data_IF_759131593844
#
_entry.id   IF_759131593844
#
_cell.length_a   1.000
_cell.length_b   1.000
_cell.length_c   1.000
_cell.angle_alpha   90.00
_cell.angle_beta   90.00
_cell.angle_gamma   90.00
#
_symmetry.space_group_name_H-M   'P 1'
#
loop_
_entity.id
_entity.type
_entity.pdbx_description
1 polymer ?
#
# COMPACT_ATOMS: atom_id res chain seq x y z
N UNK A 1 5.22 -28.05 1.47
CA UNK A 1 3.15 -27.59 1.50
C UNK A 1 3.21 -25.76 2.26
N UNK A 2 3.32 -25.05 1.56
CA UNK A 2 3.45 -23.55 2.58
C UNK A 2 2.11 -23.36 2.75
N UNK A 3 1.67 -23.10 4.18
CA UNK A 3 0.91 -22.90 5.10
C UNK A 3 0.13 -22.10 4.49
N UNK A 4 -1.48 -22.02 4.64
CA UNK A 4 -2.17 -21.57 3.61
C UNK A 4 -2.40 -19.74 4.54
N UNK A 5 -1.20 -19.27 5.66
CA UNK A 5 -1.54 -18.29 6.84
C UNK A 5 -1.58 -17.06 5.86
N UNK A 6 -0.28 -16.70 4.96
CA UNK A 6 0.16 -15.64 4.44
C UNK A 6 -0.28 -15.22 3.24
N UNK A 7 -1.59 -15.76 2.72
CA UNK A 7 -2.17 -14.84 1.48
C UNK A 7 -2.59 -13.46 1.53
N UNK A 8 -3.00 -12.75 0.98
CA UNK A 8 -3.65 -12.07 1.06
C UNK A 8 -4.93 -11.76 1.59
N UNK A 9 -5.61 -12.53 0.88
CA UNK A 9 -7.10 -13.37 1.54
C UNK A 9 -7.10 -13.28 2.91
N UNK A 10 -6.22 -14.06 3.41
CA UNK A 10 -5.63 -14.76 5.01
C UNK A 10 -5.52 -13.02 5.99
N UNK A 11 -4.61 -12.33 4.80
CA UNK A 11 -4.47 -10.90 5.99
C UNK A 11 -6.23 -10.07 5.83
N UNK A 12 -6.71 -9.89 5.13
CA UNK A 12 -8.13 -9.00 4.71
C UNK A 12 -9.33 -10.41 5.66
N UNK A 13 -8.87 -11.41 5.59
CA UNK A 13 -9.73 -12.19 6.55
C UNK A 13 -10.10 -11.91 8.29
N UNK A 14 -11.36 -10.92 8.26
CA UNK A 14 -11.95 -10.25 9.43
C UNK A 14 -12.35 -11.26 10.38
N UNK A 15 -12.42 -11.22 11.12
CA UNK A 15 -13.34 -11.91 12.18
C UNK A 15 -14.16 -10.83 13.06
N UNK A 16 -15.85 -10.93 12.59
CA UNK A 16 -16.71 -9.95 13.41
C UNK A 16 -16.95 -10.46 14.79
N UNK A 17 -16.49 -9.75 15.48
CA UNK A 17 -16.55 -9.58 17.01
C UNK A 17 -18.18 -8.71 17.44
N UNK A 18 -18.65 -7.68 16.71
CA UNK A 18 -19.92 -7.37 16.50
C UNK A 18 -20.26 -6.48 15.34
N UNK A 19 -21.39 -6.11 15.07
CA UNK A 19 -21.98 -5.77 14.01
C UNK A 19 -20.89 -4.66 13.26
N UNK A 20 -20.18 -3.51 14.05
CA UNK A 20 -19.59 -3.20 13.79
C UNK A 20 -17.98 -2.69 14.36
N UNK A 21 -17.49 -4.28 14.56
CA UNK A 21 -16.52 -4.18 15.26
C UNK A 21 -16.08 -5.64 15.10
N UNK A 22 -14.67 -5.27 14.25
CA UNK A 22 -13.98 -6.37 13.93
C UNK A 22 -12.11 -6.82 13.94
N UNK A 23 -11.65 -8.31 14.43
CA UNK A 23 -10.88 -8.38 14.50
C UNK A 23 -9.77 -9.02 13.62
N UNK A 24 -8.76 -8.28 13.01
CA UNK A 24 -8.15 -9.24 12.12
C UNK A 24 -6.79 -8.87 13.06
N UNK A 25 -5.73 -10.23 12.25
CA UNK A 25 -4.48 -10.51 12.64
C UNK A 25 -3.24 -10.13 11.66
N UNK A 26 -2.36 -10.17 11.64
CA UNK A 26 -0.92 -10.21 11.18
C UNK A 26 -0.68 -11.33 11.13
N UNK A 27 0.76 -11.13 9.85
CA UNK A 27 0.99 -12.45 9.34
C UNK A 27 2.06 -12.84 10.42
N UNK A 28 2.77 -14.07 10.48
CA UNK A 28 4.70 -13.72 11.20
C UNK A 28 5.49 -13.69 10.23
N UNK A 29 5.56 -12.62 9.75
CA UNK A 29 6.70 -12.53 9.04
C UNK A 29 7.55 -11.35 9.11
N UNK A 30 8.15 -11.58 10.51
CA UNK A 30 9.23 -11.60 11.52
C UNK A 30 9.34 -9.55 11.23
N UNK A 31 8.46 -9.17 11.37
CA UNK A 31 8.37 -7.63 11.47
C UNK A 31 8.33 -6.98 12.60
N UNK A 32 9.17 -6.01 13.00
CA UNK A 32 9.34 -5.45 14.40
C UNK A 32 7.98 -4.41 14.79
N UNK A 33 7.52 -4.20 13.54
CA UNK A 33 5.94 -3.65 13.85
C UNK A 33 5.35 -3.54 12.56
N UNK A 34 3.88 -3.69 12.97
CA UNK A 34 2.45 -3.98 11.74
C UNK A 34 3.05 -3.30 10.73
N UNK A 35 3.09 -3.71 9.52
CA UNK A 35 2.85 -3.08 8.22
C UNK A 35 1.61 -1.88 7.69
N UNK A 36 1.98 -0.89 7.26
CA UNK A 36 1.06 0.34 7.27
C UNK A 36 0.08 -0.38 5.94
N UNK A 37 0.27 -0.66 4.90
CA UNK A 37 -0.74 -1.48 4.14
C UNK A 37 -1.57 -2.65 4.47
N UNK A 38 -1.03 -3.38 5.52
CA UNK A 38 -2.18 -4.28 6.30
C UNK A 38 -2.82 -3.56 7.00
N UNK A 39 -2.84 -2.53 7.65
CA UNK A 39 -4.04 -1.51 8.54
C UNK A 39 -4.77 -1.29 7.69
N UNK A 40 -4.41 -0.24 6.55
CA UNK A 40 -5.33 0.05 5.49
C UNK A 40 -6.15 -0.65 5.12
N UNK A 41 -5.72 -1.92 4.27
CA UNK A 41 -6.11 -2.64 3.82
C UNK A 41 -7.33 -3.35 4.54
N UNK A 42 -7.08 -4.32 6.01
CA UNK A 42 -7.96 -4.49 6.84
C UNK A 42 -8.73 -3.37 7.29
N UNK A 43 -8.66 -1.94 7.70
CA UNK A 43 -9.91 -1.06 7.77
C UNK A 43 -10.39 -0.39 6.82
N UNK A 44 -10.15 -0.93 5.84
CA UNK A 44 -11.17 -0.16 4.08
C UNK A 44 -11.97 -1.54 4.25
N UNK A 45 -11.34 -2.79 4.09
CA UNK A 45 -12.07 -4.21 4.30
C UNK A 45 -13.14 -4.07 5.48
N UNK A 46 -13.09 -3.74 6.36
CA UNK A 46 -13.68 -3.60 7.79
C UNK A 46 -14.80 -2.80 7.71
N UNK A 47 -14.55 -1.35 6.85
CA UNK A 47 -15.84 -0.58 6.44
C UNK A 47 -16.65 -1.03 4.96
N UNK A 48 -15.88 -1.93 4.34
CA UNK A 48 -16.62 -2.20 3.20
C UNK A 48 -18.27 -3.30 3.95
N UNK A 49 -17.16 -3.96 5.08
CA UNK A 49 -18.50 -4.93 5.70
C UNK A 49 -20.00 -3.90 5.92
N UNK A 50 -19.84 -2.51 6.19
CA UNK A 50 -20.72 -2.06 7.18
C UNK A 50 -21.57 -1.24 5.85
N UNK A 51 -21.07 -1.21 4.68
CA UNK A 51 -22.14 -0.59 3.20
C UNK A 51 -22.26 -1.82 2.43
N UNK A 52 -23.54 -1.17 2.25
CA UNK A 52 -24.36 -2.09 1.42
C UNK A 52 -24.28 -1.23 -0.05
N UNK A 53 -24.55 -2.28 -1.44
CA UNK A 53 -24.42 -1.86 -2.79
C UNK A 53 -23.87 -0.16 -3.11
N UNK A 54 -22.81 -0.18 -2.12
CA UNK A 54 -21.99 1.06 -3.08
C UNK A 54 -20.37 0.50 -2.54
N UNK A 55 -19.49 1.27 -3.69
CA UNK A 55 -18.09 1.48 -3.40
C UNK A 55 -17.70 2.17 -2.77
N UNK A 56 -16.09 1.80 -2.02
CA UNK A 56 -15.12 3.03 -1.67
C UNK A 56 -14.87 3.62 -2.89
N UNK A 57 -14.69 4.89 -2.91
CA UNK A 57 -13.91 5.85 -3.96
C UNK A 57 -13.20 6.58 -3.48
N UNK A 58 -12.63 6.79 -2.17
CA UNK A 58 -11.79 7.54 -1.34
C UNK A 58 -11.17 7.02 0.44
N UNK A 59 -10.14 7.03 0.82
CA UNK A 59 -10.09 6.95 1.73
C UNK A 59 -8.93 7.91 2.49
N UNK A 60 -8.77 8.09 4.05
CA UNK A 60 -7.88 8.90 4.20
C UNK A 60 -7.60 8.87 5.67
N UNK A 61 -6.79 8.52 6.16
CA UNK A 61 -5.91 7.94 7.53
C UNK A 61 -4.71 8.73 7.84
N UNK A 62 -4.50 8.52 8.86
CA UNK A 62 -2.98 8.59 9.94
C UNK A 62 -2.62 7.60 10.79
N UNK A 63 -1.48 7.35 10.82
CA UNK A 63 -0.72 6.38 11.64
C UNK A 63 -0.42 7.42 12.80
N UNK A 64 -0.61 6.50 13.88
CA UNK A 64 -0.68 7.06 15.11
C UNK A 64 0.51 6.17 15.74
N UNK A 65 0.41 5.55 16.33
CA UNK A 65 1.36 4.48 17.18
C UNK A 65 1.55 3.41 16.26
N UNK A 66 3.15 3.02 16.54
CA UNK A 66 3.28 1.62 15.75
C UNK A 66 2.74 0.50 16.60
N UNK A 67 2.24 -0.13 15.64
CA UNK A 67 1.48 -1.51 16.08
C UNK A 67 2.33 -2.40 16.07
N UNK A 68 2.32 -3.64 17.08
CA UNK A 68 2.55 -4.58 17.19
C UNK A 68 2.07 -6.01 16.52
N UNK A 69 2.34 -6.54 15.67
CA UNK A 69 2.23 -8.02 15.05
C UNK A 69 2.11 -8.87 15.86
N UNK A 70 2.48 -9.01 17.13
CA UNK A 70 2.05 -10.44 17.91
C UNK A 70 0.74 -10.25 18.11
N UNK A 71 0.20 -9.12 18.41
CA UNK A 71 -0.86 -8.76 18.81
C UNK A 71 -2.40 -8.66 18.03
N UNK A 72 -3.05 -9.20 17.79
CA UNK A 72 -4.49 -9.10 16.98
C UNK A 72 -5.14 -7.51 17.25
N UNK A 73 -5.55 -6.71 15.94
CA UNK A 73 -5.91 -5.33 15.82
C UNK A 73 -7.63 -5.56 15.70
N UNK A 74 -7.95 -4.76 17.01
CA UNK A 74 -9.08 -4.27 16.75
C UNK A 74 -9.99 -3.26 15.99
N UNK A 75 -10.87 -3.25 14.76
CA UNK A 75 -10.81 -2.19 14.00
C UNK A 75 -12.57 -2.34 14.49
N UNK A 76 -13.02 -0.82 15.08
CA UNK A 76 -14.08 0.02 15.61
C UNK A 76 -14.89 1.03 14.24
N UNK A 77 -16.07 0.53 13.75
CA UNK A 77 -16.27 0.71 12.54
C UNK A 77 -17.14 2.11 12.85
N UNK A 78 -17.40 3.14 12.68
CA UNK A 78 -18.69 4.43 13.11
C UNK A 78 -19.10 4.83 11.41
N UNK A 79 -20.63 4.72 11.70
CA UNK A 79 -21.60 4.97 10.59
C UNK A 79 -21.79 6.50 10.32
N UNK A 80 -21.06 7.15 10.29
CA UNK A 80 -20.79 8.84 9.91
C UNK A 80 -21.95 9.76 9.62
N UNK A 81 -22.74 8.65 8.29
CA UNK A 81 -23.71 8.98 7.65
C UNK A 81 -23.90 7.48 6.35
N UNK A 82 -24.91 7.97 6.48
CA UNK A 82 -25.90 6.98 4.97
C UNK A 82 -26.67 8.23 4.36
N UNK A 83 -26.32 8.54 3.47
CA UNK A 83 -26.87 9.95 2.53
C UNK A 83 -27.75 8.96 1.26
N UNK A 84 -28.08 9.95 0.29
CA UNK A 84 -28.74 9.37 -1.13
C UNK A 84 -27.41 8.65 -1.96
N UNK A 85 -26.43 9.16 -2.43
CA UNK A 85 -25.42 8.89 -3.10
C UNK A 85 -24.81 8.40 -2.15
N UNK A 86 -23.67 9.08 -1.01
CA UNK A 86 -22.86 9.05 -0.89
C UNK A 86 -23.13 8.45 1.02
N UNK A 87 -22.09 7.24 1.49
CA UNK A 87 -22.09 6.88 3.02
C UNK A 87 -20.85 7.02 3.25
N UNK A 88 -20.36 7.70 4.50
CA UNK A 88 -19.20 7.62 4.81
C UNK A 88 -18.95 6.94 6.21
N UNK A 89 -17.37 6.57 6.56
CA UNK A 89 -17.85 5.16 7.90
C UNK A 89 -16.30 6.29 7.95
N UNK A 90 -16.06 5.85 9.62
CA UNK A 90 -14.64 6.52 10.17
C UNK A 90 -14.74 4.86 11.00
N UNK A 91 -12.96 4.46 11.01
CA UNK A 91 -12.45 3.33 11.27
C UNK A 91 -11.29 3.62 12.49
N UNK A 92 -11.51 3.06 13.40
CA UNK A 92 -10.26 3.44 14.31
C UNK A 92 -9.63 1.70 14.54
N UNK A 93 -8.54 1.27 14.20
CA UNK A 93 -7.77 0.63 14.66
C UNK A 93 -6.96 0.34 15.76
N UNK A 94 -6.99 -0.63 16.92
CA UNK A 94 -6.64 -0.49 18.32
C UNK A 94 -6.18 -1.79 18.12
N UNK A 95 -5.09 -1.39 19.82
CA UNK A 95 -4.15 -2.31 19.93
C UNK A 95 -3.95 -1.97 21.56
N UNK A 96 -4.20 -2.70 22.52
CA UNK A 96 -3.41 -2.42 23.82
C UNK A 96 -4.73 -1.27 24.75
N UNK A 97 -5.81 -1.12 23.93
CA UNK A 97 -6.62 -0.14 24.06
C UNK A 97 -5.92 1.34 23.81
N UNK A 98 -5.64 1.59 23.08
CA UNK A 98 -4.93 2.92 22.31
C UNK A 98 -5.40 2.95 20.72
N UNK A 99 -5.55 3.70 19.91
CA UNK A 99 -5.95 4.01 18.90
C UNK A 99 -4.14 4.29 18.34
N UNK A 100 -4.05 3.32 17.22
CA UNK A 100 -2.59 3.24 16.91
C UNK A 100 -3.15 3.43 14.94
N UNK A 101 -4.48 3.72 14.75
CA UNK A 101 -4.53 4.36 13.37
C UNK A 101 -5.65 4.47 13.10
N UNK A 102 -6.34 5.80 12.04
CA UNK A 102 -7.53 6.13 12.33
C UNK A 102 -7.69 6.60 10.57
N UNK A 103 -8.85 6.25 9.93
CA UNK A 103 -9.23 6.58 8.91
C UNK A 103 -10.77 6.97 8.75
N UNK A 104 -10.83 7.77 7.73
CA UNK A 104 -12.28 7.83 6.94
C UNK A 104 -12.29 7.81 5.80
N UNK A 105 -13.60 7.05 4.73
CA UNK A 105 -13.56 6.26 4.12
C UNK A 105 -14.66 6.41 3.72
N UNK A 106 -14.77 6.96 2.11
CA UNK A 106 -16.27 7.29 2.07
C UNK A 106 -16.64 6.57 0.40
N UNK A 107 -17.86 6.44 0.11
CA UNK A 107 -18.36 5.51 -0.33
C UNK A 107 -19.03 5.83 -1.26
N UNK A 108 -19.71 5.25 -2.50
CA UNK A 108 -20.37 6.10 -3.87
C UNK A 108 -21.17 4.76 -4.68
N UNK A 109 -22.65 5.33 -4.80
CA UNK A 109 -23.39 4.45 -5.74
C UNK A 109 -22.95 4.86 -7.32
N UNK A 110 -23.05 3.47 -8.18
CA UNK A 110 -22.43 3.55 -9.29
C UNK A 110 -23.40 4.81 -10.40
N UNK A 111 -22.70 5.29 -11.09
CA UNK A 111 -23.20 6.66 -11.97
C UNK A 111 -22.73 7.48 -12.89
N UNK A 112 -22.86 7.87 -14.10
CA UNK A 112 -22.89 8.14 -15.09
C UNK A 112 -21.83 9.66 -14.77
N UNK A 113 -21.00 10.10 -15.52
CA UNK A 113 -20.36 11.35 -15.29
C UNK A 113 -19.43 11.57 -16.24
N UNK A 114 -19.00 12.65 -16.03
CA UNK A 114 -17.77 13.76 -16.79
C UNK A 114 -16.62 12.13 -16.73
N UNK A 115 -15.80 12.67 -17.74
CA UNK A 115 -14.44 11.83 -17.65
C UNK A 115 -13.49 12.18 -18.22
N UNK A 116 -11.89 12.30 -17.58
CA UNK A 116 -10.68 12.64 -18.46
C UNK A 116 -9.83 11.41 -17.17
N UNK A 117 -8.79 11.02 -17.61
CA UNK A 117 -7.80 10.91 -17.06
C UNK A 117 -6.05 11.81 -17.40
N UNK A 118 -4.97 11.86 -16.62
CA UNK A 118 -4.05 11.48 -17.34
C UNK A 118 -3.76 10.33 -17.99
N UNK A 119 -2.49 10.43 -19.24
CA UNK A 119 -1.89 9.53 -19.70
C UNK A 119 -0.96 8.65 -18.52
N UNK A 120 -0.86 7.37 -19.12
CA UNK A 120 0.07 6.41 -18.07
C UNK A 120 1.53 6.75 -19.10
N UNK A 121 2.24 6.30 -17.75
CA UNK A 121 3.94 7.11 -18.27
C UNK A 121 4.46 5.94 -19.47
N UNK A 122 5.25 6.15 -20.29
CA UNK A 122 5.58 5.04 -21.24
C UNK A 122 6.85 4.35 -20.20
N UNK A 123 6.56 3.05 -19.90
CA UNK A 123 7.80 2.67 -19.16
C UNK A 123 7.83 0.49 -19.84
N UNK A 124 8.70 0.12 -19.69
CA UNK A 124 8.66 -1.11 -19.98
C UNK A 124 7.61 -2.00 -19.79
N UNK A 125 7.16 -2.73 -20.57
CA UNK A 125 6.01 -3.78 -20.08
C UNK A 125 6.38 -4.59 -18.58
N UNK A 126 5.75 -5.39 -18.06
CA UNK A 126 6.00 -6.06 -16.79
C UNK A 126 6.83 -7.47 -16.90
N UNK A 127 6.60 -7.58 -18.72
CA UNK A 127 6.96 -9.40 -19.04
C UNK A 127 8.46 -8.68 -19.47
N UNK A 128 8.88 -8.01 -19.92
CA UNK A 128 10.46 -7.28 -20.09
C UNK A 128 10.84 -7.10 -19.37
N UNK A 129 10.26 -6.87 -18.11
CA UNK A 129 11.14 -6.57 -16.71
C UNK A 129 11.45 -8.13 -16.21
N UNK A 130 13.13 -8.16 -15.66
CA UNK A 130 13.24 -9.24 -14.67
C UNK A 130 12.29 -10.12 -13.69
N UNK A 131 12.04 -11.26 -14.18
CA UNK A 131 11.00 -11.91 -13.29
C UNK A 131 11.29 -12.34 -12.02
N UNK A 132 10.80 -13.06 -10.81
CA UNK A 132 11.37 -13.11 -9.80
C UNK A 132 12.48 -13.99 -9.40
N UNK A 133 12.53 -15.09 -10.35
CA UNK A 133 13.85 -16.46 -10.62
C UNK A 133 15.32 -15.24 -11.18
N UNK A 134 14.78 -14.79 -11.68
CA UNK A 134 15.82 -13.76 -12.68
C UNK A 134 16.16 -12.92 -11.68
N UNK A 135 15.89 -11.69 -11.13
CA UNK A 135 15.83 -10.85 -9.60
C UNK A 135 16.82 -11.80 -8.74
N UNK A 136 16.39 -13.13 -8.24
CA UNK A 136 17.00 -14.10 -7.22
C UNK A 136 18.59 -14.31 -7.93
N UNK A 137 18.73 -14.78 -8.92
CA UNK A 137 19.99 -15.00 -9.71
C UNK A 137 21.10 -13.76 -10.06
N UNK A 138 19.91 -12.88 -10.63
CA UNK A 138 21.43 -12.11 -11.69
C UNK A 138 21.65 -10.99 -11.28
N UNK A 139 20.52 -10.10 -10.41
CA UNK A 139 20.08 -8.48 -10.20
C UNK A 139 20.74 -8.55 -8.80
N UNK A 140 19.57 -9.52 -7.80
CA UNK A 140 20.09 -9.43 -6.18
C UNK A 140 21.14 -9.80 -5.53
N UNK A 141 22.31 -10.63 -5.83
CA UNK A 141 23.57 -10.77 -5.64
C UNK A 141 24.45 -9.41 -5.86
N UNK A 142 24.10 -8.49 -6.54
CA UNK A 142 24.98 -7.31 -6.90
C UNK A 142 24.57 -5.85 -5.99
N UNK A 143 23.18 -6.24 -5.55
CA UNK A 143 22.27 -5.36 -4.63
C UNK A 143 22.90 -4.95 -3.33
N UNK A 144 22.82 -3.75 -2.85
CA UNK A 144 22.98 -3.37 -0.93
C UNK A 144 22.44 -4.92 -0.08
N UNK A 145 22.81 -5.36 0.94
CA UNK A 145 22.43 -6.45 1.77
C UNK A 145 21.11 -5.78 1.87
N UNK A 146 20.41 -4.55 2.13
CA UNK A 146 18.94 -4.71 2.98
C UNK A 146 18.30 -4.35 1.52
N UNK A 147 18.59 -3.76 0.73
CA UNK A 147 17.71 -4.26 -0.34
C UNK A 147 17.57 -5.78 -0.93
N UNK A 148 18.36 -6.39 -0.90
CA UNK A 148 18.57 -7.98 -1.08
C UNK A 148 17.56 -8.82 -0.46
N UNK A 149 17.75 -8.43 1.18
CA UNK A 149 16.94 -9.04 1.58
C UNK A 149 15.42 -8.58 1.63
N UNK A 150 15.22 -7.26 1.49
CA UNK A 150 13.79 -6.99 1.14
C UNK A 150 13.02 -7.67 -0.10
N UNK A 151 13.77 -8.01 -1.05
CA UNK A 151 13.20 -8.66 -1.98
C UNK A 151 13.83 -10.06 -2.68
N UNK A 152 14.36 -10.59 -1.59
CA UNK A 152 14.36 -12.32 -1.48
C UNK A 152 13.10 -12.51 -0.82
N UNK A 153 12.59 -11.94 0.36
CA UNK A 153 11.26 -12.49 0.89
C UNK A 153 10.13 -12.39 -0.06
N UNK A 154 9.35 -13.95 0.63
CA UNK A 154 7.78 -14.20 0.14
C UNK A 154 6.86 -13.39 0.36
N UNK A 155 5.90 -12.76 -0.63
CA UNK A 155 5.85 -11.58 -0.37
C UNK A 155 4.08 -12.48 -1.44
N UNK A 156 2.95 -11.57 -0.74
CA UNK A 156 1.48 -12.01 -1.48
C UNK A 156 1.36 -10.96 -2.65
N UNK A 157 2.05 -10.11 -3.05
CA UNK A 157 2.23 -9.23 -3.88
C UNK A 157 3.21 -9.05 -4.97
N UNK A 158 3.14 -9.70 -6.01
CA UNK A 158 4.47 -9.79 -7.43
C UNK A 158 4.83 -8.11 -7.30
N UNK A 159 6.39 -7.84 -7.89
CA UNK A 159 6.63 -6.44 -7.57
C UNK A 159 8.04 -6.27 -8.75
N UNK A 160 7.62 -5.78 -9.60
CA UNK A 160 8.52 -5.92 -10.70
C UNK A 160 8.87 -4.22 -11.09
N UNK A 161 10.24 -3.86 -10.00
CA UNK A 161 10.31 -2.18 -10.43
C UNK A 161 10.98 -2.02 -11.75
N UNK A 162 10.66 -1.19 -11.90
CA UNK A 162 10.95 -0.22 -13.73
C UNK A 162 12.93 0.41 -13.32
N UNK A 163 13.02 1.18 -12.35
CA UNK A 163 14.16 1.93 -12.17
C UNK A 163 15.20 0.96 -10.77
N UNK A 164 15.50 0.02 -11.72
CA UNK A 164 15.90 -0.83 -10.29
C UNK A 164 17.69 -0.63 -9.94
N UNK A 165 17.97 0.48 -11.23
CA UNK A 165 19.28 0.66 -10.96
C UNK A 165 19.62 1.84 -9.90
N UNK A 166 18.67 2.23 -9.75
CA UNK A 166 18.31 3.08 -8.17
C UNK A 166 19.14 2.50 -6.64
N UNK A 167 19.17 1.43 -7.02
CA UNK A 167 19.84 0.44 -5.64
C UNK A 167 20.93 0.15 -5.68
N UNK A 168 21.47 0.04 -7.00
CA UNK A 168 23.21 -0.08 -7.14
C UNK A 168 23.90 0.97 -7.28
N UNK A 169 23.16 2.24 -7.72
CA UNK A 169 24.10 3.38 -8.10
C UNK A 169 24.35 4.13 -6.95
N UNK A 170 24.03 4.29 -5.63
CA UNK A 170 24.05 5.16 -4.25
C UNK A 170 23.89 6.45 -4.87
N UNK A 171 23.41 6.79 -6.21
CA UNK A 171 23.45 8.40 -6.34
C UNK A 171 22.50 8.78 -6.05
N UNK A 172 21.90 10.30 -6.58
CA UNK A 172 20.99 11.16 -6.41
C UNK A 172 20.25 11.05 -7.82
N UNK A 173 19.23 10.40 -8.04
CA UNK A 173 18.34 10.40 -9.38
C UNK A 173 17.14 11.30 -9.03
N UNK A 174 16.33 11.48 -10.42
CA UNK A 174 15.02 11.92 -9.87
C UNK A 174 13.82 11.24 -9.17
N UNK A 175 13.32 12.10 -8.25
CA UNK A 175 12.53 11.65 -7.66
C UNK A 175 11.02 10.70 -8.04
N UNK A 176 11.42 9.49 -8.93
CA UNK A 176 10.01 8.79 -9.64
C UNK A 176 10.78 7.46 -9.27
N UNK A 177 9.54 6.58 -9.36
CA UNK A 177 9.62 5.24 -9.30
C UNK A 177 8.58 4.63 -9.51
N UNK A 178 9.00 3.91 -10.88
CA UNK A 178 7.76 3.09 -11.36
C UNK A 178 7.67 1.78 -11.18
N UNK A 179 6.37 0.66 -10.72
CA UNK A 179 6.91 -0.66 -10.24
C UNK A 179 5.34 -1.01 -10.66
N UNK A 180 5.54 -2.43 -10.93
CA UNK A 180 4.40 -3.15 -11.73
C UNK A 180 4.38 -3.63 -10.42
N UNK A 181 3.25 -3.90 -9.90
CA UNK A 181 2.61 -4.85 -9.10
C UNK A 181 0.96 -5.63 -9.84
N UNK A 182 1.21 -6.30 -8.99
CA UNK A 182 -0.21 -7.75 -8.76
C UNK A 182 -0.40 -9.14 -7.72
N UNK A 183 -1.36 -9.30 -7.61
CA UNK A 183 -1.03 -10.16 -6.54
C UNK A 183 -0.56 -11.54 -7.32
N UNK A 184 -0.18 -12.31 -6.16
CA UNK A 184 0.59 -13.85 -6.56
C UNK A 184 -0.58 -14.42 -6.82
N UNK A 185 -1.39 -14.62 -6.40
CA UNK A 185 -2.92 -15.11 -6.51
C UNK A 185 -4.18 -14.82 -6.68
N UNK A 186 -5.14 -15.62 -7.56
CA UNK A 186 -6.00 -15.32 -8.03
C UNK A 186 -6.93 -14.66 -6.81
N UNK A 187 -7.92 -13.41 -7.48
CA UNK A 187 -8.70 -13.28 -6.03
C UNK A 187 -9.87 -13.24 -6.91
N UNK A 188 -11.04 -13.35 -5.59
CA UNK A 188 -12.43 -13.72 -5.68
C UNK A 188 -13.08 -12.41 -6.61
N UNK A 189 -13.93 -12.47 -7.60
CA UNK A 189 -14.75 -11.27 -8.03
C UNK A 189 -15.51 -10.58 -6.89
N UNK A 190 -15.00 -10.11 -6.35
CA UNK A 190 -15.48 -9.13 -5.45
C UNK A 190 -14.92 -7.64 -5.30
N UNK A 191 -15.43 -6.25 -5.77
CA UNK A 191 -14.75 -5.17 -5.91
C UNK A 191 -14.06 -4.70 -4.49
N UNK A 192 -14.74 -5.07 -3.83
CA UNK A 192 -14.09 -4.98 -2.07
C UNK A 192 -12.94 -5.54 -1.71
N UNK A 193 -12.39 -6.64 -2.42
CA UNK A 193 -11.51 -7.14 -2.30
C UNK A 193 -10.26 -6.90 -2.78
N UNK A 194 -10.52 -6.21 -3.95
CA UNK A 194 -9.95 -5.84 -5.24
C UNK A 194 -9.15 -4.56 -4.58
N UNK A 195 -9.97 -3.43 -4.27
CA UNK A 195 -10.06 -2.26 -3.57
C UNK A 195 -9.41 -2.55 -2.26
N UNK A 196 -9.40 -3.25 -1.49
CA UNK A 196 -9.08 -3.73 0.05
C UNK A 196 -7.19 -4.11 -0.41
N UNK A 197 -7.46 -4.84 -0.81
CA UNK A 197 -5.74 -5.52 -1.82
C UNK A 197 -5.04 -4.03 -2.55
N UNK A 198 -5.77 -3.34 -3.24
CA UNK A 198 -5.01 -2.33 -3.54
C UNK A 198 -4.54 -1.35 -2.42
N UNK A 199 -5.37 -0.92 -1.56
CA UNK A 199 -5.03 -0.02 -0.29
C UNK A 199 -3.95 -0.66 0.12
N UNK A 200 -3.74 -2.13 0.67
CA UNK A 200 -2.58 -2.86 0.93
C UNK A 200 -1.48 -2.49 0.61
N UNK A 201 -1.57 -2.92 -0.84
CA UNK A 201 -0.24 -2.49 -1.68
C UNK A 201 0.13 -1.04 -2.01
N UNK A 202 -0.81 -0.35 -1.84
CA UNK A 202 -0.62 1.24 -2.42
C UNK A 202 0.59 1.99 -1.24
N UNK A 203 0.78 1.22 0.26
CA UNK A 203 1.80 1.10 0.90
C UNK A 203 3.07 1.08 0.82
N UNK A 204 3.35 0.15 -0.31
CA UNK A 204 4.25 -0.26 -0.71
C UNK A 204 5.31 0.67 -1.43
N UNK A 205 6.40 0.53 -0.98
CA UNK A 205 7.42 1.52 -1.81
C UNK A 205 7.42 2.67 -1.94
N UNK A 206 5.92 3.75 -1.41
CA UNK A 206 5.63 5.12 -1.89
C UNK A 206 5.83 6.22 -0.94
N UNK A 207 6.44 5.69 0.54
CA UNK A 207 7.55 6.43 0.61
C UNK A 207 8.82 6.50 0.28
N UNK A 208 9.05 5.19 -0.26
CA UNK A 208 11.08 5.15 -0.57
C UNK A 208 11.08 6.04 -1.83
N UNK A 209 10.45 6.56 -2.42
CA UNK A 209 9.82 7.59 -3.57
C UNK A 209 10.54 8.72 -3.15
N UNK A 210 10.45 9.34 -1.78
CA UNK A 210 11.12 10.55 -1.29
C UNK A 210 12.62 10.55 -1.09
N UNK A 211 13.35 9.15 -1.28
CA UNK A 211 14.42 9.23 -0.70
C UNK A 211 15.54 9.10 -1.98
N UNK A 212 15.07 9.08 -3.06
CA UNK A 212 15.56 8.42 -4.46
C UNK A 212 16.17 9.90 -4.31
N UNK A 213 15.81 11.28 -4.90
CA UNK A 213 16.39 12.50 -4.94
C UNK A 213 18.06 12.69 -3.64
N UNK A 214 18.06 12.11 -2.69
CA UNK A 214 19.05 12.20 -1.26
C UNK A 214 20.16 10.73 -1.95
N UNK A 215 19.91 9.98 -2.98
CA UNK A 215 20.74 8.94 -3.52
C UNK A 215 20.16 7.49 -2.49
N UNK A 216 19.19 7.95 -1.14
CA UNK A 216 19.00 6.90 -0.45
C UNK A 216 17.70 6.19 -0.81
N UNK A 217 17.48 5.18 0.43
CA UNK A 217 16.26 4.33 0.58
C UNK A 217 15.50 4.06 1.72
N UNK A 218 14.57 2.94 2.02
CA UNK A 218 13.99 3.15 3.69
C UNK A 218 14.65 2.12 4.43
N UNK A 219 15.69 1.19 2.99
CA UNK A 219 16.02 0.13 3.96
C UNK A 219 17.38 0.58 4.84
N UNK A 220 17.63 1.40 4.32
CA UNK A 220 19.15 2.54 5.19
C UNK A 220 19.06 2.37 6.62
N UNK A 221 19.72 1.36 7.53
CA UNK A 221 19.43 1.55 8.81
C UNK A 221 19.91 3.12 9.29
N UNK A 222 20.70 4.11 8.84
CA UNK A 222 20.86 5.57 9.24
C UNK A 222 19.69 6.51 8.37
N UNK A 223 18.29 5.54 8.52
CA UNK A 223 17.11 6.75 8.00
C UNK A 223 16.18 6.09 9.06
N UNK A 224 15.45 6.70 10.12
CA UNK A 224 14.09 6.22 10.74
C UNK A 224 13.13 6.69 10.11
N UNK A 225 12.58 5.88 9.01
CA UNK A 225 11.17 5.71 8.50
C UNK A 225 10.17 5.63 8.53
N UNK A 226 8.71 6.37 9.10
CA UNK A 226 7.42 5.88 9.26
C UNK A 226 6.24 6.65 8.29
N UNK A 227 5.24 5.89 8.05
CA UNK A 227 4.27 6.49 7.40
C UNK A 227 3.25 7.42 8.04
N UNK A 228 2.89 8.69 8.11
CA UNK A 228 2.03 9.58 8.90
C UNK A 228 0.72 9.77 8.74
N UNK A 229 0.53 9.83 7.12
CA UNK A 229 -0.90 9.58 6.66
C UNK A 229 -0.85 9.11 5.20
N UNK A 230 -1.90 8.81 4.84
CA UNK A 230 -2.10 8.08 3.59
C UNK A 230 -3.53 8.38 2.95
N UNK A 231 -3.50 9.18 1.73
CA UNK A 231 -4.98 8.92 1.19
C UNK A 231 -4.92 8.01 -0.46
N UNK A 232 -6.04 7.67 -0.61
CA UNK A 232 -6.33 6.90 -1.68
C UNK A 232 -7.47 7.17 -2.42
N UNK A 233 -7.68 7.35 -3.39
CA UNK A 233 -8.95 7.79 -4.62
C UNK A 233 -9.11 6.70 -5.72
N UNK A 234 -10.35 6.06 -5.78
CA UNK A 234 -10.56 4.85 -6.48
C UNK A 234 -11.29 5.22 -7.40
N UNK A 235 -10.40 5.79 -8.86
CA UNK A 235 -11.64 6.45 -9.80
C UNK A 235 -12.44 5.38 -10.62
N UNK A 236 -11.99 4.04 -11.26
CA UNK A 236 -12.28 2.91 -11.84
C UNK A 236 -11.83 1.75 -11.75
N UNK A 237 -13.05 0.68 -12.42
CA UNK A 237 -13.26 -1.11 -11.65
C UNK A 237 -11.73 -1.11 -12.18
N UNK A 238 -11.57 -2.27 -11.63
CA UNK A 238 -9.92 -2.87 -11.32
C UNK A 238 -9.74 -4.46 -11.13
N UNK A 239 -8.79 -4.99 -11.37
CA UNK A 239 -8.58 -6.36 -10.62
C UNK A 239 -6.91 -6.23 -10.05
N UNK A 240 -7.37 -6.62 -8.88
CA UNK A 240 -5.74 -6.35 -8.43
C UNK A 240 -4.96 -8.06 -8.94
N UNK A 241 -5.45 -8.84 -8.88
CA UNK A 241 -4.81 -10.07 -9.64
C UNK A 241 -4.12 -9.67 -11.14
N UNK A 242 -4.62 -8.35 -11.67
CA UNK A 242 -3.84 -8.19 -13.31
C UNK A 242 -2.93 -7.51 -13.00
N UNK A 243 -2.12 -6.95 -14.21
CA UNK A 243 -0.81 -6.24 -13.57
C UNK A 243 -1.64 -4.52 -13.57
N UNK A 244 -1.14 -4.12 -12.72
CA UNK A 244 -1.42 -2.06 -12.35
C UNK A 244 0.35 -1.95 -12.05
N UNK A 245 0.15 -0.58 -12.89
CA UNK A 245 1.60 0.03 -12.85
C UNK A 245 1.57 1.36 -12.08
N UNK A 246 2.15 1.03 -10.96
CA UNK A 246 2.49 2.17 -10.14
C UNK A 246 3.05 3.20 -10.12
N UNK A 247 3.00 4.23 -10.87
CA UNK A 247 4.03 5.39 -11.51
C UNK A 247 3.89 6.47 -9.87
N UNK A 248 4.99 5.93 -9.17
CA UNK A 248 5.40 7.41 -7.98
C UNK A 248 6.03 8.43 -8.29
N UNK A 249 6.12 9.35 -7.39
CA UNK A 249 6.99 10.78 -7.53
C UNK A 249 7.08 11.35 -6.45
N UNK A 250 7.66 11.97 -6.19
CA UNK A 250 8.01 12.55 -4.84
C UNK A 250 8.64 14.38 -5.17
N UNK A 251 7.35 15.48 -4.89
CA UNK A 251 7.40 16.36 -5.46
C UNK A 251 8.11 17.38 -3.97
N UNK A 252 8.12 16.90 -3.11
CA UNK A 252 8.66 17.72 -1.95
C UNK A 252 9.13 16.82 -0.68
N UNK A 253 10.45 17.06 0.25
CA UNK A 253 11.04 16.59 1.50
C UNK A 253 11.40 17.76 1.87
N UNK A 254 11.38 18.24 3.01
CA UNK A 254 11.79 18.82 4.02
C UNK A 254 11.59 18.71 5.24
N UNK A 255 11.94 19.04 6.33
CA UNK A 255 11.98 19.22 7.95
C UNK A 255 11.83 17.50 8.39
N UNK A 256 12.72 17.03 7.54
CA UNK A 256 12.66 15.11 8.44
C UNK A 256 11.20 14.59 7.68
N UNK A 257 10.98 14.89 7.01
CA UNK A 257 9.63 14.26 5.54
C UNK A 257 9.85 14.65 4.51
N UNK A 258 8.93 13.62 3.75
CA UNK A 258 9.33 13.04 2.23
C UNK A 258 7.51 12.88 2.32
N UNK A 259 7.19 14.01 1.06
CA UNK A 259 5.41 13.50 0.17
C UNK A 259 5.97 12.76 -0.68
N UNK A 260 5.05 11.98 -1.16
CA UNK A 260 5.11 11.37 -2.17
C UNK A 260 3.69 10.83 -2.44
N UNK A 261 3.44 10.66 -3.89
CA UNK A 261 2.28 10.59 -4.25
C UNK A 261 2.52 9.13 -5.59
N UNK A 262 1.77 8.66 -5.70
CA UNK A 262 1.80 8.29 -6.95
C UNK A 262 0.29 7.67 -8.14
N UNK A 263 0.50 7.17 -8.99
CA UNK A 263 -0.95 7.44 -10.42
C UNK A 263 -0.69 5.88 -10.49
N UNK A 264 -2.40 5.05 -10.28
CA UNK A 264 -2.08 3.39 -10.72
C UNK A 264 -2.65 3.16 -12.00
N UNK A 265 -2.55 2.80 -12.65
CA UNK A 265 -3.01 2.77 -13.80
C UNK A 265 -3.05 0.63 -14.22
N UNK A 266 -3.78 0.40 -14.67
CA UNK A 266 -4.18 -0.62 -15.51
C UNK A 266 -3.33 -0.97 -16.66
N UNK A 267 -3.04 -2.47 -17.18
CA UNK A 267 -2.56 -2.90 -18.05
C UNK A 267 -2.65 -1.74 -19.47
N UNK A 268 -3.93 -1.91 -20.01
CA UNK A 268 -4.41 -0.69 -21.16
C UNK A 268 -4.12 0.37 -20.65
N UNK A 269 -3.54 1.32 -19.81
CA UNK A 269 -3.72 2.78 -19.44
C UNK A 269 -4.35 3.07 -19.41
N UNK A 270 -5.64 2.76 -18.60
CA UNK A 270 -6.35 3.63 -17.64
C UNK A 270 -6.23 3.26 -15.95
N UNK A 271 -6.44 4.81 -15.50
CA UNK A 271 -6.34 5.12 -14.53
C UNK A 271 -7.07 5.05 -13.45
N UNK A 272 -6.58 3.92 -12.77
CA UNK A 272 -7.76 3.26 -11.80
C UNK A 272 -7.52 4.05 -10.37
N UNK A 273 -6.90 4.49 -9.90
CA UNK A 273 -6.38 4.82 -8.46
C UNK A 273 -5.19 6.48 -8.52
N UNK A 274 -5.32 7.08 -7.12
CA UNK A 274 -4.36 8.04 -6.93
C UNK A 274 -3.88 7.45 -5.40
N UNK A 275 -2.74 8.59 -5.48
CA UNK A 275 -2.40 7.83 -3.68
C UNK A 275 -1.49 9.15 -3.44
N UNK A 276 -1.41 9.48 -2.58
CA UNK A 276 -0.59 10.68 -1.78
C UNK A 276 -0.46 10.03 0.27
N UNK A 277 0.99 10.69 0.10
CA UNK A 277 1.50 10.15 1.86
C UNK A 277 2.57 10.97 2.02
N UNK A 278 2.45 11.28 3.05
CA UNK A 278 3.60 12.19 3.87
C UNK A 278 4.10 10.97 4.72
N UNK A 279 5.72 10.98 5.23
CA UNK A 279 6.16 9.96 5.90
C UNK A 279 7.11 10.67 6.81
N UNK A 280 7.65 10.18 7.53
CA UNK A 280 8.96 10.71 8.26
C UNK A 280 9.88 10.22 7.30
N UNK A 281 11.43 10.62 7.43
CA UNK A 281 12.76 10.30 6.90
C UNK A 281 13.17 10.94 7.35
N UNK A 282 13.17 10.82 8.73
CA UNK A 282 14.59 11.12 9.47
C UNK A 282 16.45 10.50 9.47
N UNK A 283 17.39 11.18 8.95
CA UNK A 283 18.63 10.96 9.07
C UNK A 283 18.44 10.57 10.28
N UNK A 284 19.31 9.25 10.70
CA UNK A 284 19.77 8.52 12.08
C UNK A 284 21.39 8.35 12.03
N UNK A 285 22.29 9.33 11.64
CA UNK A 285 23.94 9.08 11.26
C UNK A 285 23.97 8.22 12.68
N UNK A 286 23.47 8.51 14.23
CA UNK A 286 23.94 7.61 15.49
C UNK A 286 23.20 6.35 15.66
N UNK A 287 22.73 5.80 14.40
CA UNK A 287 22.45 4.21 14.06
C UNK A 287 23.56 3.45 12.72
N UNK A 288 24.28 4.06 12.54
CA UNK A 288 25.46 3.55 11.39
C UNK A 288 26.14 2.64 12.01
#
# INVERSE_FOLDING_TARGET
MSQISDSLLSILDLEPLERNLFRGRSPKVGWARVFGGQVIGQALYAACKTVEDRQPHSLHAYFLLPGDPEIPIVYEVDRLRDGRSFTTRRVLAIQKGEAIFAMSASFHVAEEGFEHQMPMPDVPMPEDLPDRETMKRSVLPHMPDAVRAYYQRERPIEIRPVELARYASGGKMEPKFNVWIKTMQPLPDEPAIHQSVLAYASDLMLLDSSLIAHGRNVFDKQIQGASLDHALWFHRPFRADEWLLYAQDSPSTSGARGFSRGLIFNRDGKLVASVAQEGLIRPRPDMA
#
